data_IF_452089354967
#
_entry.id   IF_452089354967
#
_cell.length_a   1.000
_cell.length_b   1.000
_cell.length_c   1.000
_cell.angle_alpha   90.00
_cell.angle_beta   90.00
_cell.angle_gamma   90.00
#
_symmetry.space_group_name_H-M   'P 1'
#
loop_
_entity.id
_entity.type
_entity.pdbx_description
1 polymer ?
#
# COMPACT_ATOMS: atom_id res chain seq x y z
N UNK A 1 -6.34 -0.56 -4.33
CA UNK A 1 -5.86 -1.78 -4.27
C UNK A 1 -6.34 -2.22 -2.14
N UNK A 2 -5.67 -1.52 -1.39
CA UNK A 2 -6.24 -2.16 -0.07
C UNK A 2 -7.64 -2.48 0.18
N UNK A 3 -8.59 -1.93 -0.50
CA UNK A 3 -9.77 -2.20 0.16
C UNK A 3 -10.60 -4.13 -0.58
N UNK A 4 -9.16 -3.80 -1.96
CA UNK A 4 -10.37 -5.28 -2.67
C UNK A 4 -9.62 -6.40 -1.70
N UNK A 5 -8.33 -6.28 -1.78
CA UNK A 5 -7.99 -7.31 -0.70
C UNK A 5 -9.16 -8.28 0.63
N UNK A 6 -9.53 -6.89 1.09
CA UNK A 6 -10.80 -7.23 2.24
C UNK A 6 -12.15 -8.13 1.33
N UNK A 7 -12.12 -7.66 -0.05
CA UNK A 7 -13.06 -8.26 -1.01
C UNK A 7 -12.99 -9.88 -1.47
N UNK A 8 -11.63 -9.69 -1.89
CA UNK A 8 -10.92 -11.12 -2.28
C UNK A 8 -11.01 -12.17 -0.68
N UNK A 9 -10.94 -11.58 0.21
CA UNK A 9 -10.96 -12.46 1.92
C UNK A 9 -12.41 -13.00 2.01
N UNK A 10 -13.58 -11.97 1.70
CA UNK A 10 -14.81 -12.42 1.61
C UNK A 10 -15.34 -13.45 0.85
N UNK A 11 -14.69 -14.25 -0.03
CA UNK A 11 -14.50 -15.68 -0.67
C UNK A 11 -14.17 -16.43 0.17
N UNK A 12 -13.13 -16.51 0.88
CA UNK A 12 -12.75 -17.26 1.93
C UNK A 12 -13.45 -17.28 2.99
N UNK A 13 -14.27 -16.51 3.81
CA UNK A 13 -14.53 -16.55 5.01
C UNK A 13 -16.16 -17.17 4.54
N UNK A 14 -16.96 -17.24 3.81
CA UNK A 14 -18.27 -17.35 3.23
C UNK A 14 -18.78 -15.92 3.42
N UNK A 15 -18.33 -14.77 2.90
CA UNK A 15 -18.82 -13.64 3.10
C UNK A 15 -19.41 -12.97 4.87
N UNK A 16 -18.69 -13.30 5.36
CA UNK A 16 -18.84 -13.25 7.07
C UNK A 16 -18.77 -11.81 7.69
N UNK A 17 -18.30 -10.97 6.49
CA UNK A 17 -17.62 -9.44 7.02
C UNK A 17 -16.27 -9.23 7.66
N UNK A 18 -15.70 -10.38 8.00
CA UNK A 18 -14.64 -10.59 9.05
C UNK A 18 -13.80 -9.79 8.33
N UNK A 19 -13.01 -8.81 8.88
CA UNK A 19 -12.22 -7.85 8.29
C UNK A 19 -11.11 -8.36 8.82
N UNK A 20 -9.54 -8.51 7.34
CA UNK A 20 -8.57 -9.29 7.05
C UNK A 20 -7.75 -8.40 8.73
N UNK A 21 -7.79 -7.23 8.45
CA UNK A 21 -6.83 -5.98 8.90
C UNK A 21 -8.00 -5.65 10.55
N UNK A 22 -6.96 -5.50 11.82
CA UNK A 22 -7.86 -4.93 12.80
C UNK A 22 -8.26 -2.95 12.18
N UNK A 23 -8.67 -3.38 12.76
CA UNK A 23 -9.43 -1.50 12.93
C UNK A 23 -8.62 -0.56 12.86
N UNK A 24 -7.92 -0.89 14.04
CA UNK A 24 -6.78 0.71 14.24
C UNK A 24 -5.60 0.40 12.73
N UNK A 25 -5.19 -0.53 12.78
CA UNK A 25 -4.23 -0.77 11.85
C UNK A 25 -4.69 0.30 10.20
N UNK A 26 -6.49 -0.48 9.72
CA UNK A 26 -7.47 0.17 9.13
C UNK A 26 -7.34 1.99 9.29
N UNK A 27 -7.30 2.27 10.06
CA UNK A 27 -7.27 3.72 10.38
C UNK A 27 -6.06 3.93 9.95
N UNK A 28 -5.12 3.69 10.73
CA UNK A 28 -3.95 4.19 10.49
C UNK A 28 -3.13 4.14 9.10
N UNK A 29 -3.57 3.20 8.48
CA UNK A 29 -3.04 2.98 6.71
C UNK A 29 -3.68 4.06 6.18
N UNK A 30 -5.51 4.60 6.08
CA UNK A 30 -5.75 5.68 5.49
C UNK A 30 -5.11 6.61 5.91
N UNK A 31 -4.80 7.28 7.27
CA UNK A 31 -5.14 8.35 7.78
C UNK A 31 -3.45 8.62 7.86
N UNK A 32 -2.24 7.73 8.04
CA UNK A 32 -0.79 8.07 8.24
C UNK A 32 0.10 7.87 7.08
N UNK A 33 -0.53 6.25 6.41
CA UNK A 33 0.22 5.89 5.42
C UNK A 33 0.40 5.77 4.21
N UNK A 34 -1.30 6.07 3.72
CA UNK A 34 -1.62 6.51 2.21
C UNK A 34 -2.03 8.22 2.34
N UNK A 35 -2.60 8.83 3.29
CA UNK A 35 -3.00 10.01 3.20
C UNK A 35 -1.67 10.99 2.93
N UNK A 36 -0.80 10.74 3.75
CA UNK A 36 0.34 12.06 4.78
C UNK A 36 0.91 12.21 2.99
N UNK A 37 1.86 10.86 2.97
CA UNK A 37 2.16 10.62 1.37
C UNK A 37 1.83 11.45 0.14
N UNK A 38 0.37 10.94 -0.07
CA UNK A 38 -0.13 11.66 -1.13
C UNK A 38 -0.15 13.38 -1.37
N UNK A 39 -0.45 13.58 0.52
CA UNK A 39 -0.61 15.35 0.62
C UNK A 39 0.84 15.96 0.65
N UNK A 40 2.02 15.06 0.73
CA UNK A 40 3.28 15.83 0.59
C UNK A 40 3.81 15.73 -1.07
N UNK A 41 3.35 14.72 -1.90
CA UNK A 41 3.23 14.64 -3.15
C UNK A 41 2.67 16.03 -3.48
N UNK A 42 1.29 15.94 -3.63
CA UNK A 42 0.53 17.29 -4.25
C UNK A 42 1.02 18.80 -3.16
N UNK A 43 1.83 18.89 -2.44
CA UNK A 43 2.34 20.39 -1.85
C UNK A 43 3.39 20.20 -2.34
N UNK A 44 4.20 19.26 -2.21
CA UNK A 44 5.82 19.72 -2.40
C UNK A 44 6.29 19.12 -3.68
N UNK A 45 5.66 18.28 -4.51
CA UNK A 45 5.97 17.77 -5.92
C UNK A 45 6.32 18.91 -6.85
N UNK A 46 7.32 19.38 -7.63
CA UNK A 46 7.57 19.88 -8.41
C UNK A 46 8.31 19.56 -9.71
N UNK A 47 7.62 18.81 -10.52
CA UNK A 47 8.38 18.77 -11.66
C UNK A 47 9.71 19.17 -12.62
N UNK A 48 9.24 20.75 -12.36
CA UNK A 48 10.03 21.52 -12.98
C UNK A 48 10.58 22.77 -12.19
N UNK A 49 11.48 23.37 -12.17
CA UNK A 49 11.59 24.53 -11.21
C UNK A 49 11.21 25.65 -12.00
N UNK A 50 10.56 26.89 -10.80
CA UNK A 50 9.67 27.64 -11.59
C UNK A 50 10.24 28.90 -12.81
N UNK A 51 11.60 28.79 -12.85
CA UNK A 51 12.02 29.86 -13.50
C UNK A 51 12.20 28.81 -15.02
N UNK A 52 12.23 27.29 -15.24
CA UNK A 52 12.08 26.83 -16.24
C UNK A 52 11.24 26.36 -17.02
N UNK A 53 10.10 26.37 -15.75
CA UNK A 53 8.36 26.44 -15.74
C UNK A 53 7.91 27.44 -17.31
N UNK A 54 8.53 28.93 -16.91
CA UNK A 54 8.51 30.26 -17.83
C UNK A 54 9.44 29.92 -18.82
N UNK A 55 10.19 29.48 -18.87
CA UNK A 55 11.61 29.62 -20.31
C UNK A 55 10.48 28.54 -21.27
N UNK A 56 9.96 27.48 -20.92
CA UNK A 56 9.39 26.53 -21.82
C UNK A 56 7.99 26.13 -21.69
N UNK A 57 7.08 27.46 -22.36
CA UNK A 57 5.81 27.16 -22.38
C UNK A 57 4.97 25.62 -23.19
N UNK A 58 6.03 25.19 -23.75
CA UNK A 58 5.74 23.77 -24.10
C UNK A 58 4.80 23.09 -23.34
N UNK A 59 5.62 23.10 -22.06
CA UNK A 59 5.47 21.64 -21.16
C UNK A 59 4.29 22.08 -20.18
N UNK A 60 3.26 22.86 -21.02
CA UNK A 60 2.00 23.19 -20.66
C UNK A 60 0.65 22.49 -21.38
N UNK A 61 1.25 22.73 -22.77
CA UNK A 61 0.33 21.59 -23.82
C UNK A 61 -0.02 20.08 -23.33
N UNK A 62 0.49 19.47 -22.81
CA UNK A 62 -0.23 18.33 -22.33
C UNK A 62 -0.97 17.92 -21.40
N UNK A 63 -1.06 18.99 -20.35
CA UNK A 63 -1.95 19.63 -19.66
C UNK A 63 -3.66 20.02 -19.95
N UNK A 64 -3.43 20.63 -21.50
CA UNK A 64 -4.68 21.18 -21.88
C UNK A 64 -5.23 20.21 -22.89
N UNK A 65 -4.68 19.28 -23.68
CA UNK A 65 -4.89 18.08 -24.15
C UNK A 65 -5.53 17.13 -23.15
N UNK A 66 -5.44 17.35 -22.43
CA UNK A 66 -6.20 16.13 -20.95
C UNK A 66 -5.23 14.72 -21.42
N UNK A 67 -3.78 14.46 -21.39
CA UNK A 67 -3.08 13.51 -21.54
C UNK A 67 -2.71 12.52 -20.50
N UNK A 68 -2.51 13.53 -18.96
CA UNK A 68 -2.34 13.25 -18.20
C UNK A 68 -3.69 12.92 -17.38
N UNK A 69 -5.19 13.52 -17.43
CA UNK A 69 -6.04 12.89 -16.67
C UNK A 69 -6.97 12.69 -17.31
N UNK A 70 -7.22 11.49 -18.40
CA UNK A 70 -8.14 10.66 -19.16
C UNK A 70 -8.83 9.65 -18.68
N UNK A 71 -9.85 9.55 -19.33
CA UNK A 71 -10.53 8.28 -18.90
C UNK A 71 -10.09 6.94 -19.24
N UNK A 72 -9.06 7.09 -20.09
CA UNK A 72 -8.51 5.25 -20.49
C UNK A 72 -7.16 5.47 -19.19
N UNK A 73 -6.33 6.67 -18.54
CA UNK A 73 -5.45 6.38 -17.57
C UNK A 73 -5.77 6.13 -16.40
N UNK A 74 -7.37 6.21 -15.98
CA UNK A 74 -8.13 5.90 -15.10
C UNK A 74 -8.26 4.69 -15.38
N UNK A 75 -9.39 3.83 -15.97
CA UNK A 75 -8.99 2.35 -16.27
C UNK A 75 -7.73 1.68 -15.82
N UNK A 76 -6.93 2.20 -16.84
CA UNK A 76 -5.48 1.51 -16.74
C UNK A 76 -5.00 1.74 -14.96
N UNK A 77 -5.25 2.76 -14.97
CA UNK A 77 -4.73 2.98 -13.22
C UNK A 77 -5.59 1.74 -12.20
N UNK A 78 -7.09 1.69 -11.93
CA UNK A 78 -8.08 0.89 -11.81
C UNK A 78 -7.19 -0.30 -12.13
N UNK A 79 -7.34 -0.79 -13.42
CA UNK A 79 -6.30 -2.43 -13.26
C UNK A 79 -5.56 -2.50 -12.76
N UNK A 80 -4.47 -1.52 -13.17
CA UNK A 80 -3.35 -1.62 -12.21
C UNK A 80 -3.43 -2.22 -10.42
N UNK A 81 -4.00 -1.39 -10.18
CA UNK A 81 -5.01 -1.40 -8.43
C UNK A 81 -5.55 -2.81 -8.53
N UNK A 82 -6.28 -3.48 -9.20
CA UNK A 82 -6.87 -4.87 -9.17
C UNK A 82 -5.87 -5.67 -9.64
N UNK A 83 -4.77 -5.70 -9.94
CA UNK A 83 -3.55 -6.72 -10.09
C UNK A 83 -3.11 -6.58 -9.11
N UNK A 84 -2.56 -5.51 -8.69
CA UNK A 84 -1.78 -5.26 -7.08
C UNK A 84 -2.25 -6.35 -6.34
N UNK A 85 -3.70 -5.58 -6.03
CA UNK A 85 -4.31 -5.90 -5.16
C UNK A 85 -4.76 -7.80 -5.15
N UNK A 86 -4.91 -8.59 -6.47
CA UNK A 86 -4.67 -10.00 -6.51
C UNK A 86 -3.61 -10.46 -6.05
N UNK A 87 -2.39 -10.19 -6.36
CA UNK A 87 -1.43 -10.45 -5.98
C UNK A 87 -0.84 -10.58 -4.74
N UNK A 88 -1.42 -9.12 -3.94
CA UNK A 88 -1.29 -9.02 -2.36
C UNK A 88 -2.00 -9.83 -1.76
N UNK A 89 -2.73 -10.32 -2.11
CA UNK A 89 -3.85 -11.64 -1.65
C UNK A 89 -3.61 -13.38 -1.71
N UNK A 90 -3.42 -13.39 -2.65
CA UNK A 90 -2.79 -14.59 -3.62
C UNK A 90 -1.05 -15.10 -3.08
N UNK A 91 -0.30 -14.02 -3.20
CA UNK A 91 1.36 -14.98 -2.78
C UNK A 91 1.09 -14.64 -1.47
N UNK A 92 1.05 -13.88 -0.15
CA UNK A 92 0.51 -14.34 0.93
C UNK A 92 0.50 -16.04 1.26
N UNK A 93 -1.27 -15.88 1.17
CA UNK A 93 -1.89 -16.94 1.16
C UNK A 93 -1.32 -18.25 0.58
N UNK A 94 -1.17 -18.03 -0.84
CA UNK A 94 -0.19 -19.37 -1.49
C UNK A 94 1.32 -19.66 -0.53
N UNK A 95 2.02 -18.75 -0.33
CA UNK A 95 2.96 -18.68 0.81
C UNK A 95 2.54 -19.81 1.93
N UNK A 96 1.74 -18.88 2.78
CA UNK A 96 1.16 -19.32 3.84
C UNK A 96 0.40 -21.02 3.98
N UNK A 97 0.02 -21.43 2.72
CA UNK A 97 -0.36 -22.65 2.12
C UNK A 97 0.69 -23.72 2.03
N UNK A 98 1.78 -23.48 1.97
CA UNK A 98 3.19 -24.26 1.34
C UNK A 98 3.68 -24.52 2.74
N UNK A 99 3.38 -23.43 3.62
CA UNK A 99 4.56 -23.62 5.56
C UNK A 99 3.78 -24.54 6.70
N UNK A 100 2.02 -24.24 6.25
CA UNK A 100 1.43 -25.01 7.14
C UNK A 100 1.44 -26.29 7.01
N UNK A 101 1.47 -26.81 5.61
CA UNK A 101 1.73 -28.44 4.78
C UNK A 101 2.87 -29.18 5.77
N UNK A 102 3.98 -28.36 6.24
CA UNK A 102 5.04 -28.92 6.70
C UNK A 102 4.99 -29.24 8.78
N UNK A 103 4.42 -28.23 9.59
CA UNK A 103 4.08 -27.91 10.57
C UNK A 103 3.20 -28.81 10.85
N UNK A 104 2.32 -28.69 10.52
CA UNK A 104 0.83 -29.42 11.36
C UNK A 104 0.33 -28.86 12.55
N UNK A 105 0.79 -27.41 12.85
CA UNK A 105 -0.03 -26.85 14.68
C UNK A 105 -1.10 -26.15 14.10
N UNK A 106 -1.83 -25.83 14.59
CA UNK A 106 -3.12 -25.41 14.52
C UNK A 106 -3.69 -23.87 15.05
N UNK A 107 -3.30 -23.69 16.01
CA UNK A 107 -3.50 -22.75 17.18
C UNK A 107 -2.82 -20.96 17.23
N UNK A 108 -1.52 -21.55 16.04
CA UNK A 108 -1.17 -20.13 15.81
C UNK A 108 -1.59 -19.47 14.36
N UNK A 109 -1.91 -20.46 13.55
CA UNK A 109 -2.59 -19.99 12.10
C UNK A 109 -3.31 -18.74 11.56
N UNK A 110 -4.12 -17.82 12.93
CA UNK A 110 -4.82 -17.01 12.38
C UNK A 110 -4.38 -15.70 12.49
N UNK A 111 -3.54 -15.73 14.15
CA UNK A 111 -2.35 -14.43 14.18
C UNK A 111 -1.20 -14.28 13.14
N UNK A 112 -0.32 -15.78 13.22
CA UNK A 112 0.29 -15.69 12.32
C UNK A 112 0.13 -14.80 10.56
N UNK A 113 -1.35 -15.63 10.41
CA UNK A 113 -1.46 -15.10 8.87
C UNK A 113 -2.12 -13.69 8.87
N UNK A 114 -2.37 -13.07 9.63
CA UNK A 114 -3.15 -11.57 9.74
C UNK A 114 -1.50 -11.03 9.50
N UNK A 115 -0.35 -11.01 10.70
CA UNK A 115 0.53 -10.47 10.38
C UNK A 115 1.53 -10.79 9.01
N UNK A 116 1.12 -11.91 8.62
CA UNK A 116 1.96 -11.89 7.47
C UNK A 116 1.41 -11.16 6.38
N UNK A 117 0.36 -11.30 6.43
CA UNK A 117 -0.25 -10.70 5.16
C UNK A 117 -0.01 -9.27 5.19
N UNK A 118 0.18 -8.38 6.88
CA UNK A 118 -0.05 -7.40 6.57
C UNK A 118 1.47 -6.96 6.25
N UNK A 119 2.63 -7.76 6.83
CA UNK A 119 3.98 -7.12 6.35
C UNK A 119 3.78 -7.38 4.90
N UNK A 120 3.29 -8.35 4.24
CA UNK A 120 3.26 -8.30 3.01
C UNK A 120 3.01 -7.38 1.86
N UNK A 121 1.91 -6.63 2.94
CA UNK A 121 1.16 -5.53 2.43
C UNK A 121 2.21 -4.55 2.71
N UNK A 122 2.42 -4.34 3.38
CA UNK A 122 3.31 -3.21 3.60
C UNK A 122 4.83 -2.84 2.48
N UNK A 123 5.23 -4.05 2.25
CA UNK A 123 6.75 -4.26 1.57
C UNK A 123 5.96 -3.76 0.55
N UNK A 124 5.31 -4.71 -0.55
CA UNK A 124 4.51 -4.50 -1.97
C UNK A 124 3.72 -2.79 -1.81
N UNK A 125 3.43 -2.45 -1.33
CA UNK A 125 2.81 -1.26 -0.80
C UNK A 125 4.28 -0.02 -1.12
N UNK A 126 4.82 -0.27 -0.18
CA UNK A 126 6.06 0.34 -0.40
C UNK A 126 7.02 0.51 -1.48
N UNK A 127 7.54 -1.06 -2.34
CA UNK A 127 7.48 -1.36 -3.32
C UNK A 127 6.88 -0.59 -4.52
N UNK A 128 5.83 -0.60 -4.70
CA UNK A 128 4.88 -0.06 -5.36
C UNK A 128 4.98 1.58 -5.44
N UNK A 129 5.54 1.97 -4.38
CA UNK A 129 5.16 3.74 -3.90
C UNK A 129 6.97 3.75 -5.08
N UNK A 130 7.62 3.50 -4.27
CA UNK A 130 9.39 3.36 -5.03
C UNK A 130 9.37 3.78 -6.40
N UNK A 131 8.59 2.84 -7.11
CA UNK A 131 8.82 2.23 -8.50
C UNK A 131 7.68 3.34 -9.31
N UNK A 132 7.22 4.07 -8.80
CA UNK A 132 6.17 4.51 -9.25
C UNK A 132 6.43 6.36 -8.81
N UNK A 133 7.41 6.22 -8.01
CA UNK A 133 7.91 7.47 -8.14
C UNK A 133 9.13 7.83 -9.11
N UNK A 134 8.57 8.77 -9.68
CA UNK A 134 9.86 9.26 -11.14
C UNK A 134 10.55 10.19 -10.41
N UNK A 135 10.31 11.21 -9.64
CA UNK A 135 11.24 11.75 -8.82
C UNK A 135 11.95 11.66 -7.24
N UNK A 136 12.63 11.28 -7.17
CA UNK A 136 13.53 10.91 -5.61
C UNK A 136 13.81 12.24 -5.16
N UNK A 137 12.84 12.69 -4.45
CA UNK A 137 12.53 14.17 -3.54
C UNK A 137 13.41 13.52 -1.94
N UNK A 138 13.67 14.42 -1.25
CA UNK A 138 14.23 14.15 -0.15
C UNK A 138 12.95 13.65 0.87
N UNK A 139 11.80 14.49 0.41
CA UNK A 139 10.24 14.57 0.83
C UNK A 139 9.71 13.01 1.03
N UNK A 140 9.93 12.58 -0.60
CA UNK A 140 9.19 11.36 -0.64
C UNK A 140 10.34 10.59 0.48
N UNK A 141 11.65 10.41 0.31
CA UNK A 141 12.47 9.34 1.09
C UNK A 141 12.13 9.23 2.31
N UNK A 142 11.92 10.84 2.95
CA UNK A 142 11.37 10.69 4.89
C UNK A 142 9.91 10.38 4.58
N UNK A 143 8.95 10.30 3.82
CA UNK A 143 7.79 9.81 4.15
C UNK A 143 7.64 8.17 4.04
N UNK A 144 8.61 7.85 2.49
CA UNK A 144 8.40 6.15 2.76
C UNK A 144 9.07 5.68 3.68
N UNK A 145 10.36 6.46 3.75
CA UNK A 145 11.14 5.40 5.24
C UNK A 145 10.47 5.59 6.48
N UNK A 146 9.57 6.95 6.84
CA UNK A 146 9.23 7.08 7.80
C UNK A 146 8.29 6.36 8.26
N UNK A 147 7.08 5.85 7.22
CA UNK A 147 6.34 4.59 7.01
C UNK A 147 6.69 3.55 7.42
N UNK A 148 7.52 3.33 6.82
CA UNK A 148 8.21 1.74 7.19
C UNK A 148 9.12 1.27 8.45
N UNK A 149 9.54 2.38 8.65
CA UNK A 149 10.00 2.77 10.57
C UNK A 149 8.70 2.60 11.81
N UNK A 150 8.10 3.44 11.04
CA UNK A 150 6.64 3.59 12.22
C UNK A 150 5.72 2.02 11.96
N UNK A 151 5.88 1.43 11.09
CA UNK A 151 4.81 0.25 10.45
C UNK A 151 5.97 -0.61 11.94
N UNK A 152 7.09 -0.72 11.51
CA UNK A 152 7.69 -1.80 12.42
C UNK A 152 7.84 -1.61 13.35
N UNK A 153 8.08 -0.12 13.94
CA UNK A 153 8.01 0.30 15.47
C UNK A 153 6.54 -0.31 16.19
N UNK A 154 5.36 -0.17 15.51
CA UNK A 154 4.24 -0.46 16.10
C UNK A 154 3.55 -2.12 15.97
N UNK A 155 4.60 -2.77 14.81
CA UNK A 155 4.79 -3.97 14.96
C UNK A 155 5.29 -4.56 16.51
N UNK A 156 6.15 -4.35 16.51
CA UNK A 156 7.09 -4.16 17.96
C UNK A 156 6.71 -3.78 18.99
N UNK A 157 5.76 -3.14 18.97
CA UNK A 157 5.30 -2.65 20.15
C UNK A 157 4.17 -3.89 20.80
N UNK A 158 3.82 -4.04 19.34
CA UNK A 158 2.41 -4.69 19.76
C UNK A 158 2.74 -6.52 19.69
N UNK A 159 4.04 -6.88 19.61
CA UNK A 159 4.48 -8.25 20.08
C UNK A 159 5.11 -7.71 21.26
N UNK A 160 5.88 -7.04 21.91
CA UNK A 160 6.36 -6.19 22.96
C UNK A 160 5.22 -6.56 24.26
N UNK A 161 4.11 -6.17 24.01
CA UNK A 161 3.10 -5.39 25.18
C UNK A 161 2.30 -6.92 25.42
N UNK A 162 2.60 -7.76 24.95
CA UNK A 162 1.80 -9.07 24.99
C UNK A 162 0.42 -9.18 25.11
N UNK A 163 -0.46 -7.96 24.68
CA UNK A 163 -1.79 -7.87 24.16
C UNK A 163 -2.57 -8.89 23.65
N UNK A 164 -2.13 -10.11 23.18
CA UNK A 164 -3.07 -11.26 22.69
C UNK A 164 -2.41 -12.12 23.38
N UNK A 165 -2.39 -12.32 24.13
CA UNK A 165 -1.93 -13.91 24.75
C UNK A 165 -3.31 -14.52 25.38
#
# INVERSE_FOLDING_TARGET
AFTLVHFWYGFFCGFSAQAVYDQWFITLFNIIYTSLPVLAMGLFDQDVNDQNSLRYPSLYKPGQQNLLFNKRQFFLCTLQGVTTSFLLFFIPYGAFSAVVKEDGSNFSDQQTFAVTIATTLVIVVSVQIGLDTHYWTAVNHLFVWGSLIVYFAILFSMQSYGLFG
#
